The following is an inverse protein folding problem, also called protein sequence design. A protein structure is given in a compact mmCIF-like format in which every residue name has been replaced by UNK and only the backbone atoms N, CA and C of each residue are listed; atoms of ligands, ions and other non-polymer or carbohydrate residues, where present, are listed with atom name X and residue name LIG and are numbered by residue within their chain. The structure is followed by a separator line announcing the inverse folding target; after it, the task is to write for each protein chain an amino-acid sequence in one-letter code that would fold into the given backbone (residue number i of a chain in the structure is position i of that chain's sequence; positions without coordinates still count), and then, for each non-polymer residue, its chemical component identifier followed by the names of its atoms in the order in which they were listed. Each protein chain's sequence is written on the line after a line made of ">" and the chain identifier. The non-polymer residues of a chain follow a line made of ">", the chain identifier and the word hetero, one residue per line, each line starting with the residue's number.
data_IF_735337450936
#
_entry.id   IF_735337450936
#
_cell.length_a   1.000
_cell.length_b   1.000
_cell.length_c   1.000
_cell.angle_alpha   90.00
_cell.angle_beta   90.00
_cell.angle_gamma   90.00
#
_symmetry.space_group_name_H-M   'P 1'
#
loop_
_entity.id
_entity.type
_entity.pdbx_description
1 polymer ?
#
# COMPACT_ATOMS: atom_id res chain seq x y z
N UNK A 1 -4.45 -17.76 -18.78
CA UNK A 1 -3.91 -16.29 -18.03
C UNK A 1 -3.21 -16.46 -17.20
N UNK A 2 -2.32 -16.98 -16.67
CA UNK A 2 -0.95 -17.17 -15.83
C UNK A 2 -0.38 -15.77 -15.89
N UNK A 3 -0.88 -14.62 -15.18
CA UNK A 3 0.10 -13.82 -14.61
C UNK A 3 0.83 -13.96 -13.73
N UNK A 4 2.60 -13.46 -14.26
CA UNK A 4 3.83 -13.49 -13.98
C UNK A 4 3.71 -12.96 -12.56
N UNK A 5 4.58 -13.81 -11.50
CA UNK A 5 4.39 -13.03 -10.38
C UNK A 5 5.12 -12.23 -10.13
N UNK A 6 4.71 -10.77 -10.61
CA UNK A 6 5.55 -9.52 -10.30
C UNK A 6 6.15 -9.49 -8.93
N UNK A 7 7.52 -9.63 -8.33
CA UNK A 7 7.30 -9.32 -7.25
C UNK A 7 6.98 -8.01 -6.35
N UNK A 8 6.37 -8.68 -5.72
CA UNK A 8 5.26 -8.00 -4.79
C UNK A 8 5.94 -7.01 -3.75
N UNK A 9 6.07 -5.61 -4.40
CA UNK A 9 6.58 -4.19 -3.49
C UNK A 9 5.43 -4.13 -2.81
N UNK A 10 5.93 -4.04 -1.54
CA UNK A 10 5.17 -3.80 0.15
C UNK A 10 5.24 -1.99 -0.42
N UNK A 11 3.81 -1.92 -0.15
CA UNK A 11 3.56 -0.48 -0.17
C UNK A 11 3.93 0.23 1.21
N UNK A 12 3.12 1.44 1.45
CA UNK A 12 3.56 2.33 2.46
C UNK A 12 2.46 2.12 4.12
N UNK A 13 1.74 0.52 3.50
CA UNK A 13 1.15 -0.01 4.97
C UNK A 13 2.23 -0.63 5.39
N UNK A 14 3.28 -1.14 4.74
CA UNK A 14 4.11 -1.76 5.81
C UNK A 14 4.51 -1.01 7.30
N UNK A 15 4.31 -0.04 7.32
CA UNK A 15 4.51 0.73 8.71
C UNK A 15 3.42 0.72 9.14
N UNK A 16 2.42 0.48 9.08
CA UNK A 16 1.37 0.87 10.03
C UNK A 16 1.22 -0.23 11.42
N UNK A 17 0.91 0.03 12.46
CA UNK A 17 0.56 -0.94 13.52
C UNK A 17 -0.60 -2.04 13.41
N UNK A 18 -1.51 -1.48 12.88
CA UNK A 18 -3.07 -2.42 12.55
C UNK A 18 -2.62 -3.41 11.81
N UNK A 19 -3.28 -4.65 11.88
CA UNK A 19 -3.00 -5.78 11.64
C UNK A 19 -3.76 -5.81 10.45
N UNK A 20 -4.83 -5.05 10.38
CA UNK A 20 -6.07 -5.28 8.88
C UNK A 20 -4.74 -4.40 7.95
N UNK A 21 -4.29 -3.25 8.24
CA UNK A 21 -3.48 -2.56 7.16
C UNK A 21 -1.96 -3.10 6.67
N UNK A 22 -1.78 -4.07 7.30
CA UNK A 22 -0.19 -4.80 7.48
C UNK A 22 -1.13 -5.41 6.36
N UNK A 23 -2.09 -6.34 6.59
CA UNK A 23 -2.42 -7.51 5.47
C UNK A 23 -2.66 -7.38 4.45
N UNK A 24 -2.90 -5.69 3.90
CA UNK A 24 -3.24 -5.06 2.89
C UNK A 24 -1.76 -4.49 2.16
N UNK A 25 -0.62 -4.84 2.81
CA UNK A 25 0.71 -4.04 2.42
C UNK A 25 1.37 -4.37 1.14
N UNK A 26 0.98 -5.94 0.90
CA UNK A 26 1.19 -6.77 -0.59
C UNK A 26 0.62 -6.43 -1.04
N UNK A 27 -0.44 -5.50 -1.16
CA UNK A 27 -1.61 -5.35 -2.50
C UNK A 27 -0.66 -4.03 -3.68
N UNK A 28 -0.95 -4.64 -4.74
CA UNK A 28 -0.44 -3.78 -5.84
C UNK A 28 -0.25 -2.89 -6.10
N UNK A 29 -1.62 -1.96 -5.64
CA UNK A 29 -2.34 -0.97 -5.68
C UNK A 29 -1.26 -0.21 -4.28
N UNK A 30 -0.34 0.89 -4.59
CA UNK A 30 0.07 1.55 -4.12
C UNK A 30 -0.95 2.29 -2.79
N UNK A 31 -1.26 1.94 -2.20
CA UNK A 31 -2.08 2.36 -0.79
C UNK A 31 -1.57 3.26 0.38
N UNK A 32 -1.64 4.45 0.58
CA UNK A 32 -1.35 5.00 1.65
C UNK A 32 -2.55 5.08 3.75
N UNK A 33 -1.62 5.19 4.46
CA UNK A 33 -2.42 5.52 5.22
C UNK A 33 -3.29 6.75 4.94
N UNK A 34 -4.33 6.65 5.70
CA UNK A 34 -5.51 8.25 6.64
C UNK A 34 -4.53 8.97 6.67
N UNK A 35 -4.24 10.28 6.41
CA UNK A 35 -3.57 11.61 6.74
C UNK A 35 -3.22 12.31 6.23
N UNK A 36 -2.08 13.68 6.60
CA UNK A 36 -1.97 14.73 6.00
C UNK A 36 -1.11 13.84 5.20
N UNK A 37 -0.37 13.23 4.91
CA UNK A 37 0.56 12.29 3.60
C UNK A 37 -0.47 12.27 2.70
N UNK A 38 -1.48 11.46 2.85
CA UNK A 38 -2.40 10.72 1.64
C UNK A 38 -3.17 12.12 1.19
N UNK A 39 -3.08 13.15 1.59
CA UNK A 39 -4.11 14.63 1.09
C UNK A 39 -2.80 15.11 0.23
N UNK A 40 -1.65 15.10 0.94
CA UNK A 40 -0.42 15.75 0.46
C UNK A 40 -0.12 15.27 -1.13
N UNK A 41 -0.37 13.77 -1.11
CA UNK A 41 0.02 13.17 -2.47
C UNK A 41 -1.46 12.95 -3.17
N UNK A 42 -1.97 13.24 -2.97
CA UNK A 42 -3.42 13.67 -4.06
C UNK A 42 -3.71 15.04 -4.86
N UNK A 43 -2.77 16.36 -4.27
CA UNK A 43 -2.66 17.24 -4.60
C UNK A 43 -2.20 17.04 -5.75
N UNK A 44 -0.83 16.54 -5.94
CA UNK A 44 0.07 16.59 -7.25
C UNK A 44 -0.58 15.80 -8.68
#
# INVERSE_FOLDING_TARGET
>A
MHTSPGLVRPNRLIHETSPYLLQHASNPVEWYPWGPEALQASKA
#
